data_IF_040645912576
#
_entry.id   IF_040645912576
#
_cell.length_a   1.000
_cell.length_b   1.000
_cell.length_c   1.000
_cell.angle_alpha   90.00
_cell.angle_beta   90.00
_cell.angle_gamma   90.00
#
_symmetry.space_group_name_H-M   'P 1'
#
loop_
_entity.id
_entity.type
_entity.pdbx_description
1 polymer ?
#
# COMPACT_ATOMS: atom_id res chain seq x y z
N UNK A 1 21.65 -7.64 -37.09
CA UNK A 1 20.43 -8.01 -35.55
C UNK A 1 19.15 -8.79 -36.45
N UNK A 2 18.70 -9.74 -35.74
CA UNK A 2 17.38 -10.95 -35.93
C UNK A 2 16.51 -10.05 -35.88
N UNK A 3 15.55 -10.17 -36.57
CA UNK A 3 14.33 -9.49 -36.11
C UNK A 3 13.35 -10.53 -35.04
N UNK A 4 13.14 -9.32 -34.09
CA UNK A 4 11.71 -10.67 -32.72
C UNK A 4 11.25 -11.09 -33.24
N UNK A 5 11.02 -12.78 -33.17
CA UNK A 5 9.77 -13.28 -33.28
C UNK A 5 8.83 -12.79 -32.37
N UNK A 6 7.84 -12.31 -32.64
CA UNK A 6 6.36 -11.86 -31.84
C UNK A 6 5.81 -13.52 -31.68
N UNK A 7 5.35 -13.42 -30.24
CA UNK A 7 5.17 -14.85 -29.57
C UNK A 7 3.10 -14.70 -30.39
N UNK A 8 2.91 -16.01 -30.62
CA UNK A 8 1.61 -16.64 -30.98
C UNK A 8 0.54 -15.81 -29.67
N UNK A 9 -0.34 -15.14 -29.44
CA UNK A 9 -1.07 -15.11 -28.16
C UNK A 9 -1.75 -16.07 -27.69
N UNK A 10 -1.68 -17.04 -28.01
CA UNK A 10 -1.59 -18.39 -26.96
C UNK A 10 -0.02 -18.90 -26.17
N UNK A 11 0.96 -18.61 -27.31
CA UNK A 11 2.41 -18.62 -26.31
C UNK A 11 2.70 -17.11 -25.43
N UNK A 12 1.89 -16.45 -25.44
CA UNK A 12 1.72 -14.91 -24.37
C UNK A 12 1.11 -15.56 -23.43
N UNK A 13 -0.14 -16.03 -23.26
CA UNK A 13 -0.83 -16.44 -22.52
C UNK A 13 0.15 -17.73 -21.24
N UNK A 14 0.57 -18.31 -22.47
CA UNK A 14 1.40 -19.73 -21.47
C UNK A 14 2.81 -19.10 -20.99
N UNK A 15 3.52 -17.94 -21.43
CA UNK A 15 4.65 -17.51 -20.85
C UNK A 15 3.75 -16.45 -19.65
N UNK A 16 2.83 -15.75 -19.64
CA UNK A 16 2.12 -15.21 -18.82
C UNK A 16 2.12 -16.28 -17.25
N UNK A 17 1.28 -17.28 -17.88
CA UNK A 17 0.89 -18.28 -16.89
C UNK A 17 2.46 -19.42 -16.15
N UNK A 18 3.53 -19.71 -16.86
CA UNK A 18 5.23 -20.12 -16.43
C UNK A 18 5.73 -18.74 -15.70
N UNK A 19 5.68 -17.30 -15.93
CA UNK A 19 6.01 -16.51 -15.23
C UNK A 19 5.66 -16.80 -13.73
N UNK A 20 3.90 -16.50 -13.98
CA UNK A 20 3.41 -16.42 -12.52
C UNK A 20 3.47 -17.70 -11.86
N UNK A 21 3.58 -18.86 -12.19
CA UNK A 21 4.18 -19.77 -11.43
C UNK A 21 5.70 -19.87 -11.32
N UNK A 22 6.59 -19.01 -11.85
CA UNK A 22 7.80 -19.31 -11.17
C UNK A 22 7.94 -17.98 -10.36
N UNK A 23 7.16 -16.90 -10.40
CA UNK A 23 6.81 -15.85 -9.00
C UNK A 23 6.61 -16.19 -7.70
N UNK A 24 5.72 -17.68 -7.83
CA UNK A 24 4.97 -17.91 -6.84
C UNK A 24 5.96 -19.30 -6.38
N UNK A 25 6.89 -19.85 -7.26
CA UNK A 25 7.70 -20.64 -6.56
C UNK A 25 9.16 -20.01 -5.68
N UNK A 26 9.39 -18.99 -6.03
CA UNK A 26 10.48 -18.03 -5.71
C UNK A 26 9.85 -17.42 -4.45
N UNK A 27 8.66 -17.53 -4.01
CA UNK A 27 8.01 -16.94 -2.89
C UNK A 27 8.37 -17.20 -1.77
N UNK A 28 9.74 -16.82 -1.38
CA UNK A 28 10.45 -17.12 0.02
C UNK A 28 9.38 -17.12 1.47
N UNK A 29 9.17 -17.93 1.94
CA UNK A 29 7.93 -17.80 3.15
C UNK A 29 8.66 -16.79 4.01
N UNK A 30 8.46 -15.90 4.11
CA UNK A 30 9.13 -15.06 5.37
C UNK A 30 9.14 -14.97 6.73
N UNK A 31 9.91 -15.76 7.59
CA UNK A 31 9.42 -16.23 8.33
C UNK A 31 10.09 -14.91 9.34
N UNK A 32 9.12 -14.29 10.34
CA UNK A 32 9.20 -12.89 11.17
C UNK A 32 8.93 -13.42 12.17
N UNK A 33 10.08 -12.66 12.67
CA UNK A 33 10.42 -13.03 13.99
C UNK A 33 9.26 -12.30 15.03
N UNK A 34 9.53 -13.01 16.70
CA UNK A 34 8.48 -12.50 17.44
C UNK A 34 8.09 -10.54 17.66
N UNK A 35 9.54 -10.08 17.45
CA UNK A 35 9.29 -8.88 17.46
C UNK A 35 8.99 -8.33 16.55
N UNK A 36 8.71 -8.46 15.57
CA UNK A 36 8.53 -8.19 14.07
C UNK A 36 6.53 -8.26 14.08
N UNK A 37 6.50 -9.59 15.14
CA UNK A 37 5.11 -9.80 14.77
C UNK A 37 4.39 -8.93 16.16
N UNK A 38 4.84 -8.82 17.01
CA UNK A 38 4.70 -7.69 18.03
C UNK A 38 4.18 -6.36 17.36
N UNK A 39 5.43 -6.05 16.78
CA UNK A 39 5.31 -4.01 16.26
C UNK A 39 4.11 -4.42 15.11
N UNK A 40 3.77 -5.53 14.57
CA UNK A 40 2.78 -5.75 13.52
C UNK A 40 1.62 -5.12 13.83
N UNK A 41 0.94 -6.23 15.52
CA UNK A 41 0.18 -6.22 16.23
C UNK A 41 -0.18 -4.64 16.59
N UNK A 42 0.91 -4.07 17.09
CA UNK A 42 0.90 -2.27 17.30
C UNK A 42 0.07 -2.03 16.45
N UNK A 43 0.88 -1.97 15.58
CA UNK A 43 0.37 -1.34 14.11
C UNK A 43 -1.03 -1.32 13.43
N UNK A 44 -1.52 -2.71 13.70
CA UNK A 44 -2.56 -3.11 13.39
C UNK A 44 -3.82 -2.50 14.57
N UNK A 45 -3.84 -2.66 15.73
CA UNK A 45 -4.27 -1.40 16.72
C UNK A 45 -4.32 -0.16 16.55
N UNK A 46 -3.04 0.52 16.36
CA UNK A 46 -3.05 2.04 16.45
C UNK A 46 -3.74 2.04 14.93
N UNK A 47 -3.54 1.56 13.66
CA UNK A 47 -4.45 1.45 12.29
C UNK A 47 -6.04 1.37 12.56
N UNK A 48 -6.59 0.52 13.00
CA UNK A 48 -7.47 0.41 14.10
C UNK A 48 -8.32 1.64 14.74
N UNK A 49 -7.43 2.07 15.51
CA UNK A 49 -7.98 2.74 16.63
C UNK A 49 -8.54 4.20 15.73
N UNK A 50 -7.09 4.67 14.78
CA UNK A 50 -7.33 5.71 13.72
C UNK A 50 -8.45 5.62 13.16
N UNK A 51 -8.94 4.77 12.44
CA UNK A 51 -10.17 3.98 11.90
C UNK A 51 -11.85 4.75 12.58
N UNK A 52 -11.29 4.33 13.60
CA UNK A 52 -12.74 4.92 14.91
C UNK A 52 -12.61 5.69 14.94
N UNK A 53 -11.68 6.68 15.23
CA UNK A 53 -11.28 7.85 15.63
C UNK A 53 -11.80 8.65 14.45
N UNK A 54 -11.40 8.50 13.73
CA UNK A 54 -11.64 9.35 12.30
C UNK A 54 -13.04 8.99 11.38
N UNK A 55 -13.99 8.38 11.84
CA UNK A 55 -15.18 7.49 11.66
C UNK A 55 -16.27 9.00 11.43
N UNK A 56 -16.12 10.05 12.52
CA UNK A 56 -16.73 10.68 12.34
C UNK A 56 -16.23 12.65 12.32
N UNK A 57 -15.52 12.30 11.77
CA UNK A 57 -14.40 13.25 11.01
C UNK A 57 -14.83 13.64 9.42
N UNK A 58 -15.37 15.23 9.64
CA UNK A 58 -15.52 15.53 8.55
C UNK A 58 -14.38 16.24 7.92
N UNK A 59 -14.22 16.27 6.14
CA UNK A 59 -12.99 16.88 5.62
C UNK A 59 -12.27 16.19 4.14
N UNK A 60 -12.20 16.69 3.17
CA UNK A 60 -12.00 16.01 1.79
C UNK A 60 -10.85 15.21 2.08
N UNK A 61 -9.95 15.44 3.05
CA UNK A 61 -8.55 14.57 2.91
C UNK A 61 -8.96 13.74 3.50
N UNK A 62 -10.01 13.19 4.82
CA UNK A 62 -10.49 11.89 5.42
C UNK A 62 -10.48 11.40 4.67
N UNK A 63 -11.22 11.14 3.81
CA UNK A 63 -11.89 9.85 3.10
C UNK A 63 -10.52 9.22 2.57
N UNK A 64 -9.79 9.96 1.68
CA UNK A 64 -8.22 9.30 1.49
C UNK A 64 -7.84 8.59 2.13
N UNK A 65 -7.25 9.52 3.22
CA UNK A 65 -6.69 9.27 4.37
C UNK A 65 -7.25 7.65 5.12
N UNK A 66 -8.93 7.63 5.21
CA UNK A 66 -8.85 6.31 5.76
C UNK A 66 -8.66 4.91 4.84
N UNK A 67 -9.05 5.45 3.68
CA UNK A 67 -8.67 4.39 2.80
C UNK A 67 -7.15 3.99 2.22
N UNK A 68 -5.95 4.84 2.86
CA UNK A 68 -4.69 4.54 3.17
C UNK A 68 -4.94 3.28 3.98
N UNK A 69 -5.22 3.62 5.19
CA UNK A 69 -5.44 2.63 6.55
C UNK A 69 -6.13 1.70 6.08
N UNK A 70 -7.30 1.22 5.11
CA UNK A 70 -7.62 0.44 5.05
C UNK A 70 -6.26 -0.63 3.97
N UNK A 71 -6.26 -0.08 3.30
CA UNK A 71 -5.18 -0.31 2.06
C UNK A 71 -3.96 -1.33 3.33
N UNK A 72 -3.60 -0.36 4.25
CA UNK A 72 -2.73 -1.22 5.05
C UNK A 72 -2.97 -2.49 5.48
N UNK A 73 -4.34 -2.58 6.28
CA UNK A 73 -5.14 -3.73 7.26
C UNK A 73 -4.99 -4.89 5.68
N UNK A 74 -5.62 -4.66 4.14
CA UNK A 74 -5.69 -5.43 4.01
C UNK A 74 -4.31 -6.11 3.43
N UNK A 75 -3.18 -5.38 3.29
CA UNK A 75 -2.04 -5.60 2.77
C UNK A 75 -0.74 -6.41 4.15
N UNK A 76 -1.44 -6.35 5.24
CA UNK A 76 -0.39 -6.68 6.15
C UNK A 76 0.53 -7.63 6.02
N UNK A 77 0.77 -8.69 5.72
CA UNK A 77 1.65 -9.67 4.75
C UNK A 77 2.40 -9.36 3.36
N UNK A 78 1.85 -8.13 2.78
CA UNK A 78 2.33 -7.88 1.96
C UNK A 78 4.18 -7.60 1.83
N UNK A 79 5.07 -7.42 0.77
CA UNK A 79 6.34 -6.89 0.95
C UNK A 79 6.34 -5.88 0.95
N UNK A 80 5.02 -4.85 0.49
CA UNK A 80 5.62 -3.08 0.60
C UNK A 80 4.93 -2.63 1.44
N UNK A 81 5.31 -2.75 2.96
CA UNK A 81 4.43 -2.31 4.09
C UNK A 81 5.37 -1.09 4.42
N UNK A 82 4.56 0.10 4.66
CA UNK A 82 5.02 1.35 5.02
C UNK A 82 6.07 1.34 6.21
N UNK A 83 7.35 2.03 6.25
CA UNK A 83 8.01 1.95 7.07
C UNK A 83 7.22 2.57 7.96
N UNK A 84 8.05 2.79 9.75
CA UNK A 84 7.79 3.06 10.70
C UNK A 84 6.96 4.59 10.78
N UNK A 85 7.79 5.41 9.93
CA UNK A 85 7.58 7.06 10.02
C UNK A 85 6.45 7.27 8.44
N UNK A 86 6.09 6.55 8.04
CA UNK A 86 4.84 6.63 7.17
C UNK A 86 3.79 6.10 7.32
N UNK A 87 3.97 5.39 8.25
CA UNK A 87 2.94 4.47 9.13
C UNK A 87 2.14 5.39 9.93
N UNK A 88 3.51 6.32 11.36
CA UNK A 88 3.04 7.47 11.62
C UNK A 88 2.23 8.34 11.03
N UNK A 89 2.32 8.77 10.04
CA UNK A 89 1.82 9.87 8.56
C UNK A 89 0.75 9.26 8.59
N UNK A 90 0.29 7.84 7.98
CA UNK A 90 -0.81 7.16 7.42
C UNK A 90 -1.80 7.78 9.07
N UNK A 91 -1.97 7.33 10.24
CA UNK A 91 -2.59 7.53 11.19
C UNK A 91 -2.67 9.18 11.75
N UNK A 92 -1.90 10.15 11.34
CA UNK A 92 -2.18 11.28 11.37
C UNK A 92 -2.84 12.24 10.27
N UNK A 93 -3.13 11.58 9.24
CA UNK A 93 -2.91 12.39 7.92
C UNK A 93 -4.98 12.05 8.40
N UNK A 94 -5.53 11.68 8.77
CA UNK A 94 -7.20 12.33 9.04
C UNK A 94 -7.55 13.02 9.53
N UNK A 95 -6.60 13.46 10.79
CA UNK A 95 -6.48 14.27 12.03
C UNK A 95 -5.94 15.63 11.21
N UNK A 96 -5.18 16.01 10.69
CA UNK A 96 -4.33 16.78 9.87
C UNK A 96 -4.77 17.31 8.52
N UNK A 97 -5.03 18.07 8.56
CA UNK A 97 -5.31 18.82 6.98
C UNK A 97 -4.03 18.96 6.37
N UNK A 98 -4.01 18.60 4.86
CA UNK A 98 -2.50 18.44 4.21
C UNK A 98 -2.86 20.59 4.01
N UNK A 99 -1.48 20.78 4.09
CA UNK A 99 -1.22 22.30 3.65
C UNK A 99 -2.29 22.32 2.15
N UNK A 100 -2.86 23.50 2.43
CA UNK A 100 -3.29 24.15 1.03
C UNK A 100 -2.45 24.51 0.20
N UNK A 101 -2.31 23.81 -1.06
CA UNK A 101 -1.50 23.75 -2.37
C UNK A 101 -1.82 25.51 -2.25
N UNK A 102 -0.42 25.95 -2.30
CA UNK A 102 -0.55 27.24 -2.88
C UNK A 102 -1.20 27.50 -4.09
N UNK A 103 -2.11 28.61 -4.49
CA UNK A 103 -2.80 28.35 -5.81
C UNK A 103 -1.96 29.44 -5.72
N UNK A 104 -1.43 28.48 -7.28
CA UNK A 104 -0.48 29.43 -8.15
C UNK A 104 -0.81 30.31 -9.23
N UNK A 105 -1.72 31.17 -8.73
CA UNK A 105 -2.35 32.70 -9.36
C UNK A 105 -1.82 33.08 -10.07
N UNK A 106 -0.96 32.22 -11.38
CA UNK A 106 -0.51 33.13 -12.55
C UNK A 106 -1.47 33.38 -13.26
N UNK A 107 -2.02 34.75 -12.97
CA UNK A 107 -3.45 35.57 -14.14
C UNK A 107 -2.32 36.32 -14.77
N UNK A 108 -2.57 35.43 -15.69
CA UNK A 108 -1.66 35.66 -17.04
C UNK A 108 -2.74 36.88 -17.82
#
# INVERSE_FOLDING_TARGET
MAPRKKLTPLQETEARRAAAAEAKANKVQRTFSDEEKAKRKERVEKAKDALSRSASLKGDHVPPARKSLKMFLQNLNGPNQPDDGRFEMMIEAPFKAPPKKKTNDRRF
#
